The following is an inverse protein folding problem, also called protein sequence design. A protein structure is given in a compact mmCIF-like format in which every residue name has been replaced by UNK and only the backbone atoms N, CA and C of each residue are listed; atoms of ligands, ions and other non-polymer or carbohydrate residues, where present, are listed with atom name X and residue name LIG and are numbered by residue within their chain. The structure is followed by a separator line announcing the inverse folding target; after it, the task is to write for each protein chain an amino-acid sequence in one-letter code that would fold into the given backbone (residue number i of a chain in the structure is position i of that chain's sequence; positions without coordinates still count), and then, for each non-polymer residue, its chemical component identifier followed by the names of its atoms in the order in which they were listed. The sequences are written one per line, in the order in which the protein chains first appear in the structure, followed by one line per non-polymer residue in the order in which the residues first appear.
data_IF_274437916240
#
_entry.id   IF_274437916240
#
_cell.length_a   1.000
_cell.length_b   1.000
_cell.length_c   1.000
_cell.angle_alpha   90.00
_cell.angle_beta   90.00
_cell.angle_gamma   90.00
#
_symmetry.space_group_name_H-M   'P 1'
#
loop_
_entity.id
_entity.type
_entity.pdbx_description
1 polymer ?
2 non-polymer ?
3 non-polymer ?
4 water ?
#
# COMPACT_ATOMS: atom_id res chain seq x y z
N UNK A 1 -4.41 12.67 5.45
CA UNK A 1 -5.22 12.29 6.65
C UNK A 1 -5.78 10.86 6.64
N UNK A 2 -6.26 10.44 7.81
CA UNK A 2 -6.65 9.03 7.96
C UNK A 2 -7.85 8.65 7.11
N UNK A 3 -8.82 9.54 6.95
CA UNK A 3 -9.96 9.23 6.05
C UNK A 3 -9.58 9.11 4.58
N UNK A 4 -8.70 9.99 4.07
CA UNK A 4 -8.25 9.88 2.71
C UNK A 4 -7.50 8.51 2.59
N UNK A 5 -6.66 8.18 3.59
CA UNK A 5 -5.89 6.94 3.51
C UNK A 5 -6.86 5.74 3.50
N UNK A 6 -8.02 5.86 4.15
CA UNK A 6 -8.98 4.74 4.12
C UNK A 6 -9.69 4.57 2.77
N UNK A 7 -9.89 5.66 2.02
CA UNK A 7 -10.44 5.56 0.67
C UNK A 7 -9.36 4.93 -0.28
N UNK A 8 -8.09 5.37 -0.18
CA UNK A 8 -7.04 4.84 -1.03
C UNK A 8 -6.93 3.32 -0.79
N UNK A 9 -6.96 2.95 0.48
CA UNK A 9 -6.79 1.52 0.87
C UNK A 9 -7.97 0.71 0.33
N UNK A 10 -9.18 1.22 0.57
CA UNK A 10 -10.39 0.46 0.17
C UNK A 10 -10.42 0.22 -1.31
N UNK A 11 -9.99 1.19 -2.09
CA UNK A 11 -10.11 1.09 -3.52
C UNK A 11 -8.98 0.20 -4.07
N UNK A 12 -7.76 0.45 -3.61
CA UNK A 12 -6.56 -0.24 -4.04
C UNK A 12 -6.75 -1.74 -3.73
N UNK A 13 -7.34 -1.97 -2.59
CA UNK A 13 -7.50 -3.31 -2.03
C UNK A 13 -8.39 -4.18 -2.86
N UNK A 14 -9.21 -3.57 -3.71
CA UNK A 14 -10.12 -4.36 -4.58
C UNK A 14 -9.36 -5.31 -5.52
N UNK A 15 -8.14 -4.97 -5.89
CA UNK A 15 -7.34 -5.79 -6.78
C UNK A 15 -6.59 -6.96 -6.08
N UNK A 16 -6.71 -7.09 -4.75
CA UNK A 16 -6.08 -8.18 -4.04
C UNK A 16 -6.50 -9.56 -4.57
N UNK A 17 -7.79 -9.78 -4.77
CA UNK A 17 -8.17 -11.17 -5.04
C UNK A 17 -7.61 -11.66 -6.39
N UNK A 18 -7.54 -10.77 -7.38
CA UNK A 18 -7.06 -11.13 -8.71
C UNK A 18 -5.55 -11.29 -8.75
N UNK A 19 -4.89 -10.89 -7.66
CA UNK A 19 -3.42 -10.96 -7.56
C UNK A 19 -2.88 -12.12 -6.72
N UNK A 20 -3.79 -12.86 -6.06
CA UNK A 20 -3.38 -13.91 -5.13
C UNK A 20 -2.61 -15.02 -5.80
N UNK A 21 -3.12 -15.53 -6.92
CA UNK A 21 -2.55 -16.71 -7.52
C UNK A 21 -1.15 -16.45 -7.95
N UNK A 22 -0.93 -15.30 -8.54
CA UNK A 22 0.38 -15.08 -9.07
C UNK A 22 1.39 -14.69 -7.99
N UNK A 23 0.93 -14.16 -6.87
CA UNK A 23 1.85 -13.75 -5.79
C UNK A 23 2.09 -14.83 -4.74
N UNK A 24 1.25 -15.88 -4.75
CA UNK A 24 1.29 -16.82 -3.61
C UNK A 24 0.74 -16.34 -2.26
N UNK A 25 -0.03 -15.23 -2.24
CA UNK A 25 -0.58 -14.64 -1.02
C UNK A 25 -1.90 -15.36 -0.65
N UNK A 26 -1.72 -16.47 0.07
CA UNK A 26 -2.83 -17.22 0.61
C UNK A 26 -3.73 -16.35 1.47
N UNK A 27 -4.97 -16.79 1.54
CA UNK A 27 -5.96 -16.04 2.34
C UNK A 27 -5.57 -16.12 3.82
N UNK A 28 -4.84 -17.18 4.20
CA UNK A 28 -4.34 -17.29 5.58
C UNK A 28 -3.20 -16.40 5.91
N UNK A 29 -2.58 -15.77 4.93
CA UNK A 29 -1.59 -14.76 5.21
C UNK A 29 -2.31 -13.40 5.37
N UNK A 30 -3.18 -13.08 4.39
CA UNK A 30 -3.98 -11.82 4.36
C UNK A 30 -5.35 -12.07 3.69
N UNK A 31 -6.41 -11.97 4.47
CA UNK A 31 -7.79 -12.25 4.00
C UNK A 31 -8.39 -11.03 3.29
N UNK A 32 -8.42 -9.88 3.95
CA UNK A 32 -8.88 -8.64 3.34
C UNK A 32 -7.69 -7.65 3.38
N UNK A 33 -7.49 -6.93 2.28
CA UNK A 33 -6.44 -5.94 2.22
C UNK A 33 -6.52 -4.95 3.34
N UNK A 34 -7.73 -4.63 3.80
CA UNK A 34 -7.88 -3.65 4.92
C UNK A 34 -7.10 -4.03 6.19
N UNK A 35 -6.92 -5.33 6.45
CA UNK A 35 -6.23 -5.80 7.62
C UNK A 35 -4.72 -5.40 7.58
N UNK A 36 -4.20 -5.00 6.40
CA UNK A 36 -2.84 -4.41 6.34
C UNK A 36 -2.62 -3.43 7.51
N UNK A 37 -3.62 -2.60 7.80
CA UNK A 37 -3.54 -1.59 8.86
C UNK A 37 -3.73 -2.04 10.32
N UNK A 38 -4.03 -3.31 10.54
CA UNK A 38 -4.26 -3.78 11.91
C UNK A 38 -2.98 -3.79 12.72
N UNK A 39 -3.11 -3.52 14.02
CA UNK A 39 -2.02 -3.64 14.98
C UNK A 39 -1.46 -5.05 15.09
N UNK A 40 -2.25 -6.04 14.66
CA UNK A 40 -1.96 -7.45 14.79
C UNK A 40 -1.51 -8.06 13.47
N UNK A 41 -1.24 -7.22 12.47
CA UNK A 41 -0.78 -7.76 11.23
C UNK A 41 0.65 -7.32 11.00
N UNK A 42 1.52 -8.30 10.81
CA UNK A 42 2.90 -7.99 10.46
C UNK A 42 3.08 -7.94 8.96
N UNK A 43 3.58 -6.80 8.53
CA UNK A 43 3.78 -6.59 7.08
C UNK A 43 5.18 -7.13 6.82
N UNK A 44 5.31 -8.41 6.45
CA UNK A 44 6.65 -9.02 6.34
C UNK A 44 6.82 -10.05 5.21
N UNK A 45 5.72 -10.57 4.67
CA UNK A 45 5.89 -11.71 3.78
C UNK A 45 6.35 -11.31 2.39
N UNK A 46 7.30 -12.02 1.80
CA UNK A 46 7.67 -11.75 0.41
C UNK A 46 6.46 -11.82 -0.53
N UNK A 47 5.61 -12.81 -0.28
CA UNK A 47 4.38 -12.90 -1.06
C UNK A 47 3.56 -11.62 -1.12
N UNK A 48 3.49 -10.86 -0.02
CA UNK A 48 2.71 -9.66 -0.02
C UNK A 48 3.42 -8.58 -0.78
N UNK A 49 4.72 -8.56 -0.72
CA UNK A 49 5.44 -7.69 -1.67
C UNK A 49 5.15 -7.97 -3.14
N UNK A 50 5.16 -9.28 -3.50
CA UNK A 50 4.82 -9.67 -4.86
C UNK A 50 3.36 -9.23 -5.18
N UNK A 51 2.45 -9.40 -4.21
CA UNK A 51 1.06 -8.97 -4.45
C UNK A 51 0.95 -7.50 -4.66
N UNK A 52 1.69 -6.71 -3.86
CA UNK A 52 1.62 -5.20 -3.99
C UNK A 52 2.11 -4.75 -5.36
N UNK A 53 3.10 -5.47 -5.90
CA UNK A 53 3.58 -5.23 -7.26
C UNK A 53 2.44 -5.43 -8.29
N UNK A 54 1.84 -6.63 -8.24
CA UNK A 54 0.71 -6.96 -9.08
C UNK A 54 -0.42 -5.90 -8.98
N UNK A 55 -0.81 -5.51 -7.75
CA UNK A 55 -1.86 -4.58 -7.51
C UNK A 55 -1.48 -3.26 -8.11
N UNK A 56 -0.27 -2.83 -7.85
CA UNK A 56 0.15 -1.52 -8.28
C UNK A 56 0.12 -1.41 -9.79
N UNK A 57 0.53 -2.47 -10.45
CA UNK A 57 0.70 -2.40 -11.87
C UNK A 57 -0.67 -2.29 -12.57
N UNK A 58 -1.70 -2.81 -11.89
CA UNK A 58 -3.10 -2.65 -12.35
C UNK A 58 -3.47 -1.17 -12.53
N UNK A 59 -2.98 -0.30 -11.65
CA UNK A 59 -3.32 1.13 -11.67
C UNK A 59 -2.13 1.99 -12.22
N UNK A 60 -1.12 1.35 -12.78
CA UNK A 60 0.16 2.00 -13.18
C UNK A 60 0.90 2.78 -12.07
N UNK A 61 0.84 2.27 -10.85
CA UNK A 61 1.33 3.04 -9.72
C UNK A 61 2.80 2.79 -9.48
N UNK A 62 3.35 1.83 -10.20
CA UNK A 62 4.80 1.61 -10.12
C UNK A 62 5.40 1.82 -11.48
N UNK A 63 6.68 2.18 -11.49
CA UNK A 63 7.42 2.43 -12.70
C UNK A 63 8.18 1.18 -13.07
N UNK A 64 8.94 1.29 -14.15
CA UNK A 64 9.60 0.13 -14.66
C UNK A 64 10.80 -0.28 -13.82
N UNK A 65 11.18 0.56 -12.87
CA UNK A 65 12.18 0.14 -11.87
C UNK A 65 11.55 -0.51 -10.65
N UNK A 66 10.26 -0.85 -10.77
CA UNK A 66 9.52 -1.45 -9.67
C UNK A 66 9.59 -0.60 -8.39
N UNK A 67 9.47 0.71 -8.61
CA UNK A 67 9.40 1.71 -7.51
C UNK A 67 8.19 2.55 -7.84
N UNK A 68 7.66 3.26 -6.82
CA UNK A 68 6.49 4.11 -7.05
C UNK A 68 6.67 5.04 -8.23
N UNK A 69 5.64 5.10 -9.06
CA UNK A 69 5.52 6.16 -10.09
C UNK A 69 4.95 7.42 -9.41
N UNK A 70 5.77 8.47 -9.24
CA UNK A 70 5.38 9.60 -8.38
C UNK A 70 4.21 10.33 -8.96
N UNK A 71 4.25 10.61 -10.26
CA UNK A 71 3.14 11.34 -10.90
C UNK A 71 1.86 10.56 -10.86
N UNK A 72 1.91 9.28 -11.22
CA UNK A 72 0.69 8.48 -11.19
C UNK A 72 0.16 8.28 -9.77
N UNK A 73 1.07 8.18 -8.77
CA UNK A 73 0.58 8.05 -7.42
C UNK A 73 -0.08 9.36 -6.95
N UNK A 74 0.54 10.52 -7.26
CA UNK A 74 -0.06 11.79 -6.91
C UNK A 74 -1.46 11.91 -7.48
N UNK A 75 -1.62 11.60 -8.75
CA UNK A 75 -2.93 11.73 -9.44
C UNK A 75 -3.91 10.72 -8.83
N UNK A 76 -3.44 9.53 -8.48
CA UNK A 76 -4.34 8.54 -7.87
C UNK A 76 -4.85 9.06 -6.51
N UNK A 77 -3.96 9.55 -5.66
CA UNK A 77 -4.42 10.04 -4.38
C UNK A 77 -5.39 11.21 -4.52
N UNK A 78 -5.07 12.12 -5.45
CA UNK A 78 -5.90 13.30 -5.69
C UNK A 78 -7.29 12.91 -6.23
N UNK A 79 -7.47 11.66 -6.63
CA UNK A 79 -8.73 11.22 -7.22
C UNK A 79 -9.74 10.88 -6.11
N UNK A 80 -9.33 10.96 -4.85
CA UNK A 80 -10.22 10.67 -3.72
C UNK A 80 -10.65 11.94 -3.03
N UNK A 81 -11.79 11.94 -2.35
CA UNK A 81 -12.20 13.15 -1.61
C UNK A 81 -11.11 13.66 -0.68
N UNK A 82 -10.81 14.95 -0.82
CA UNK A 82 -9.82 15.61 0.01
C UNK A 82 -8.39 15.10 -0.23
N UNK A 83 -8.17 14.46 -1.37
CA UNK A 83 -6.90 13.84 -1.71
C UNK A 83 -5.74 14.80 -1.78
N UNK A 84 -5.99 16.03 -2.17
CA UNK A 84 -4.90 16.99 -2.24
C UNK A 84 -4.12 17.16 -0.91
N UNK A 85 -4.76 16.95 0.23
CA UNK A 85 -4.09 17.12 1.54
C UNK A 85 -3.13 15.96 1.85
N UNK A 86 -3.33 14.81 1.24
CA UNK A 86 -2.48 13.63 1.49
C UNK A 86 -1.41 13.42 0.38
N UNK A 87 -1.73 13.87 -0.85
CA UNK A 87 -0.99 13.41 -2.04
C UNK A 87 0.53 13.70 -1.87
N UNK A 88 0.94 14.94 -1.51
CA UNK A 88 2.35 15.25 -1.35
C UNK A 88 2.97 14.51 -0.22
N UNK A 89 2.27 14.46 0.92
CA UNK A 89 2.80 13.75 2.13
C UNK A 89 2.99 12.25 1.89
N UNK A 90 2.00 11.60 1.30
CA UNK A 90 2.14 10.17 1.06
C UNK A 90 3.20 9.81 0.05
N UNK A 91 3.33 10.58 -1.02
CA UNK A 91 4.40 10.34 -1.97
C UNK A 91 5.79 10.53 -1.25
N UNK A 92 5.93 11.59 -0.45
CA UNK A 92 7.15 11.79 0.33
C UNK A 92 7.52 10.62 1.26
N UNK A 93 6.53 10.12 2.00
CA UNK A 93 6.79 8.99 2.94
C UNK A 93 7.21 7.76 2.18
N UNK A 94 6.44 7.42 1.13
CA UNK A 94 6.83 6.22 0.40
C UNK A 94 8.22 6.36 -0.19
N UNK A 95 8.50 7.53 -0.80
CA UNK A 95 9.79 7.66 -1.42
C UNK A 95 10.92 7.66 -0.39
N UNK A 96 10.76 8.25 0.80
CA UNK A 96 11.76 8.11 1.87
C UNK A 96 11.96 6.66 2.29
N UNK A 97 10.88 5.89 2.38
CA UNK A 97 11.04 4.48 2.73
C UNK A 97 11.76 3.73 1.61
N UNK A 98 11.42 4.05 0.37
CA UNK A 98 12.10 3.45 -0.77
C UNK A 98 13.61 3.65 -0.67
N UNK A 99 14.03 4.87 -0.36
CA UNK A 99 15.43 5.15 -0.26
C UNK A 99 16.18 4.25 0.77
N UNK A 100 15.47 3.86 1.85
CA UNK A 100 16.09 3.08 2.91
C UNK A 100 16.36 1.64 2.50
N UNK A 101 15.65 1.17 1.46
CA UNK A 101 15.72 -0.24 1.06
C UNK A 101 16.21 -0.37 -0.36
N UNK A 102 16.83 0.68 -0.88
CA UNK A 102 17.36 0.62 -2.23
C UNK A 102 18.38 -0.50 -2.48
N UNK A 103 19.06 -0.98 -1.45
CA UNK A 103 20.05 -2.04 -1.62
C UNK A 103 19.44 -3.47 -1.63
N UNK A 104 18.15 -3.60 -1.37
CA UNK A 104 17.47 -4.92 -1.45
C UNK A 104 17.35 -5.27 -2.96
N UNK A 105 18.02 -6.33 -3.38
CA UNK A 105 18.03 -6.79 -4.79
C UNK A 105 16.71 -7.52 -5.23
N UNK A 106 15.97 -8.08 -4.27
CA UNK A 106 14.77 -8.90 -4.59
C UNK A 106 13.62 -7.93 -4.55
N UNK A 107 13.02 -7.70 -5.70
CA UNK A 107 11.93 -6.69 -5.83
C UNK A 107 10.74 -6.96 -4.93
N UNK A 108 10.29 -8.23 -4.77
CA UNK A 108 9.21 -8.54 -3.88
C UNK A 108 9.54 -8.25 -2.41
N UNK A 109 10.76 -8.63 -1.98
CA UNK A 109 11.16 -8.42 -0.61
C UNK A 109 11.31 -6.95 -0.38
N UNK A 110 11.86 -6.25 -1.36
CA UNK A 110 12.01 -4.81 -1.23
C UNK A 110 10.67 -4.11 -1.01
N UNK A 111 9.67 -4.43 -1.85
CA UNK A 111 8.41 -3.80 -1.77
C UNK A 111 7.72 -4.08 -0.43
N UNK A 112 7.85 -5.30 0.12
CA UNK A 112 7.23 -5.51 1.44
C UNK A 112 7.96 -4.79 2.56
N UNK A 113 9.29 -4.67 2.49
CA UNK A 113 10.01 -3.81 3.45
C UNK A 113 9.59 -2.35 3.35
N UNK A 114 9.37 -1.87 2.11
CA UNK A 114 8.94 -0.46 1.92
C UNK A 114 7.56 -0.27 2.50
N UNK A 115 6.69 -1.25 2.24
CA UNK A 115 5.35 -1.20 2.79
C UNK A 115 5.30 -1.19 4.32
N UNK A 116 6.14 -1.99 5.00
CA UNK A 116 6.19 -2.05 6.49
C UNK A 116 6.75 -0.69 7.01
N UNK A 117 7.71 -0.10 6.31
CA UNK A 117 8.26 1.22 6.66
C UNK A 117 7.15 2.34 6.56
N UNK A 118 6.38 2.23 5.48
CA UNK A 118 5.34 3.18 5.20
C UNK A 118 4.24 3.06 6.27
N UNK A 119 3.88 1.83 6.65
CA UNK A 119 2.88 1.66 7.73
C UNK A 119 3.39 2.27 9.01
N UNK A 120 4.64 2.02 9.37
CA UNK A 120 5.12 2.59 10.62
C UNK A 120 5.24 4.11 10.57
N UNK A 121 5.71 4.68 9.48
CA UNK A 121 5.78 6.14 9.39
C UNK A 121 4.41 6.80 9.27
N UNK A 122 3.44 6.09 8.68
CA UNK A 122 2.06 6.58 8.65
C UNK A 122 1.47 6.64 10.07
N UNK A 123 1.75 5.58 10.86
CA UNK A 123 1.27 5.53 12.22
C UNK A 123 1.89 6.69 12.97
N UNK A 124 3.20 6.84 12.81
CA UNK A 124 3.97 7.93 13.39
C UNK A 124 3.47 9.31 13.03
N UNK A 125 3.00 9.52 11.80
CA UNK A 125 2.56 10.82 11.35
C UNK A 125 1.10 11.07 11.55
N UNK A 126 0.44 10.09 12.16
CA UNK A 126 -0.94 10.18 12.53
C UNK A 126 -1.87 10.12 11.37
N UNK A 127 -1.51 9.42 10.29
CA UNK A 127 -2.36 9.29 9.11
C UNK A 127 -2.74 7.82 8.82
N UNK A 128 -2.42 6.93 9.75
CA UNK A 128 -2.76 5.52 9.53
C UNK A 128 -4.25 5.34 9.94
N UNK A 129 -5.09 4.79 9.05
CA UNK A 129 -6.52 4.60 9.45
C UNK A 129 -6.74 3.33 10.22
N UNK A 130 -7.83 3.25 10.95
CA UNK A 130 -8.21 2.04 11.61
C UNK A 130 -8.86 1.14 10.58
N UNK A 131 -8.84 -0.17 10.84
CA UNK A 131 -9.51 -1.11 9.95
C UNK A 131 -10.97 -0.78 9.80
N UNK A 132 -11.60 -0.40 10.93
CA UNK A 132 -13.03 0.00 10.92
C UNK A 132 -13.30 1.11 9.89
N UNK A 133 -12.33 2.01 9.72
CA UNK A 133 -12.50 3.13 8.82
C UNK A 133 -12.46 2.72 7.38
N UNK A 134 -11.58 1.76 7.03
CA UNK A 134 -11.46 1.26 5.69
C UNK A 134 -12.74 0.47 5.40
N UNK A 135 -13.23 -0.27 6.41
CA UNK A 135 -14.40 -1.09 6.19
C UNK A 135 -15.59 -0.20 5.93
N UNK A 136 -15.60 0.99 6.54
CA UNK A 136 -16.74 1.91 6.44
C UNK A 136 -16.85 2.44 5.01
N UNK A 137 -15.74 2.42 4.29
CA UNK A 137 -15.68 2.94 2.92
C UNK A 137 -15.65 1.83 1.88
N UNK A 138 -15.77 0.59 2.28
CA UNK A 138 -15.51 -0.50 1.32
C UNK A 138 -16.43 -0.62 0.08
N UNK A 139 -17.68 -0.20 0.23
CA UNK A 139 -18.65 -0.28 -0.90
C UNK A 139 -18.53 0.81 -2.01
N UNK A 140 -17.66 1.80 -1.81
CA UNK A 140 -17.56 2.91 -2.78
C UNK A 140 -16.86 2.55 -4.07
N UNK A 141 -17.37 3.16 -5.16
CA UNK A 141 -16.76 3.21 -6.50
C UNK A 141 -16.82 1.84 -7.20
X LIG B 1 3.31 -0.45 -15.68
X LIG C 1 -5.46 0.00 17.95
X LIG D 1 4.33 -16.78 -8.13
X LIG E 1 0.45 1.87 -3.04
X LIG E 1 -1.04 2.00 -2.78
X LIG E 1 -1.32 2.58 -1.42
X LIG E 1 -2.37 1.81 -0.61
X LIG E 1 -2.21 2.23 0.86
X LIG E 1 -2.19 1.13 1.91
X LIG E 1 -1.35 0.09 1.95
X LIG E 1 -0.34 -0.11 0.93
X LIG E 1 0.85 0.44 1.00
X LIG E 1 1.75 0.12 -0.17
X LIG E 1 3.20 0.57 0.06
X LIG E 1 3.83 1.28 -1.15
X LIG E 1 4.24 0.32 -2.28
X LIG E 1 5.13 0.90 -3.38
X LIG E 1 6.52 1.24 -2.85
X LIG E 1 7.51 0.11 -3.05
X LIG E 1 8.58 0.58 -3.82
#
# INVERSE_FOLDING_TARGET
TAEVMSHVTAHFGKTLEECREESGLSVDILDEFKHFWSDDFDVVHRELGCAIICMSNKFSLMDDDVRMHHVNMDEYIKSFPNGQVLAEKMVKLIHNCEKQFDTETDDCTRVVKVAACFKEDSRKEGIAPEVAMVEAVIEKY
MG MG
MG MG
MG MG
B8M C16 C15 C14 C13 C12 C11 C10 C9 C8 C7 C6 C5 C4 C3 C2 C1 O
#
